data_IF_469591022731
#
_entry.id   IF_469591022731
#
_cell.length_a   1.000
_cell.length_b   1.000
_cell.length_c   1.000
_cell.angle_alpha   90.00
_cell.angle_beta   90.00
_cell.angle_gamma   90.00
#
_symmetry.space_group_name_H-M   'P 1'
#
loop_
_entity.id
_entity.type
_entity.pdbx_description
1 polymer ?
#
# COMPACT_ATOMS: atom_id res chain seq x y z
N UNK A 1 15.26 -3.88 -33.93
CA UNK A 1 15.57 -3.88 -32.28
C UNK A 1 15.62 -5.49 -31.92
N UNK A 2 16.85 -5.72 -31.52
CA UNK A 2 16.78 -7.14 -30.49
C UNK A 2 16.23 -6.29 -29.33
N UNK A 3 15.27 -6.87 -28.86
CA UNK A 3 14.83 -6.20 -27.31
C UNK A 3 15.78 -7.32 -26.12
N UNK A 4 15.96 -6.46 -25.02
CA UNK A 4 17.36 -6.73 -24.29
C UNK A 4 16.21 -7.67 -23.65
N UNK A 5 16.87 -8.72 -23.19
CA UNK A 5 16.23 -10.31 -22.17
C UNK A 5 16.45 -9.40 -20.93
N UNK A 6 15.22 -9.83 -20.36
CA UNK A 6 15.65 -9.11 -18.41
C UNK A 6 16.43 -9.92 -17.73
N UNK A 7 16.91 -8.96 -17.03
CA UNK A 7 17.65 -9.73 -15.69
C UNK A 7 16.90 -11.11 -15.00
N UNK A 8 17.83 -11.95 -14.81
CA UNK A 8 17.80 -13.07 -13.89
C UNK A 8 17.30 -13.04 -12.49
N UNK A 9 17.20 -11.17 -11.70
CA UNK A 9 16.40 -11.24 -10.78
C UNK A 9 15.75 -9.56 -11.15
N UNK A 10 14.40 -9.23 -11.22
CA UNK A 10 13.94 -7.78 -10.48
C UNK A 10 14.69 -6.68 -9.91
N UNK A 11 15.52 -7.79 -8.82
CA UNK A 11 15.51 -6.93 -7.20
C UNK A 11 16.84 -7.67 -6.83
N UNK A 12 16.82 -7.76 -5.67
CA UNK A 12 16.98 -8.68 -4.34
C UNK A 12 16.95 -10.15 -4.35
N UNK A 13 17.15 -11.04 -4.50
CA UNK A 13 16.99 -12.50 -4.71
C UNK A 13 16.19 -12.63 -3.46
N UNK A 14 14.83 -13.57 -3.95
CA UNK A 14 13.73 -13.63 -3.04
C UNK A 14 14.09 -15.56 -2.86
N UNK A 15 14.12 -16.11 -1.75
CA UNK A 15 14.41 -17.44 -1.44
C UNK A 15 13.33 -18.38 -1.88
N UNK A 16 14.47 -19.62 -2.14
CA UNK A 16 13.30 -20.30 -2.89
C UNK A 16 12.53 -20.90 -2.19
N UNK A 17 12.03 -20.86 -0.70
CA UNK A 17 11.48 -20.84 0.49
C UNK A 17 10.39 -20.22 0.62
N UNK A 18 10.43 -18.62 0.34
CA UNK A 18 9.38 -17.16 -0.17
C UNK A 18 8.65 -18.28 -1.35
N UNK A 19 9.20 -18.35 -2.36
CA UNK A 19 8.53 -19.02 -3.88
C UNK A 19 7.71 -20.32 -3.74
N UNK A 20 8.22 -21.08 -2.56
CA UNK A 20 7.25 -22.15 -2.80
C UNK A 20 6.20 -21.96 -1.11
N UNK A 21 6.13 -20.64 -0.58
CA UNK A 21 4.97 -20.30 0.65
C UNK A 21 4.44 -19.36 -0.22
N UNK A 22 4.63 -18.61 -0.50
CA UNK A 22 4.10 -17.42 -1.27
C UNK A 22 3.55 -17.45 -2.75
N UNK A 23 2.13 -16.52 -3.07
CA UNK A 23 1.78 -16.44 -4.36
C UNK A 23 2.84 -15.21 -5.29
N UNK A 24 4.11 -15.41 -5.30
CA UNK A 24 4.65 -14.80 -5.87
C UNK A 24 5.47 -15.75 -6.68
N UNK A 25 5.90 -15.55 -8.17
CA UNK A 25 6.50 -15.51 -9.21
C UNK A 25 7.82 -14.93 -9.64
N UNK A 26 8.56 -15.79 -10.29
CA UNK A 26 10.48 -15.13 -10.45
C UNK A 26 10.21 -13.89 -10.98
N UNK A 27 9.46 -13.58 -12.00
CA UNK A 27 9.47 -12.25 -12.59
C UNK A 27 8.56 -11.50 -11.89
N UNK A 28 8.23 -11.88 -10.81
CA UNK A 28 7.19 -10.68 -10.07
C UNK A 28 7.99 -9.13 -9.50
N UNK A 29 7.45 -8.44 -10.15
CA UNK A 29 8.04 -7.11 -9.75
C UNK A 29 7.73 -6.64 -8.12
N UNK A 30 8.59 -7.00 -7.07
CA UNK A 30 8.20 -6.73 -6.04
C UNK A 30 8.20 -5.14 -5.69
N UNK A 31 8.95 -4.24 -6.91
CA UNK A 31 8.46 -2.65 -6.58
C UNK A 31 7.54 -2.40 -6.85
N UNK A 32 6.78 -3.32 -7.65
CA UNK A 32 4.83 -2.60 -7.93
C UNK A 32 4.61 -2.90 -6.77
N UNK A 33 3.17 -1.68 -6.25
CA UNK A 33 3.13 -1.67 -4.96
C UNK A 33 1.96 -2.80 -4.85
N UNK A 34 0.97 -2.93 -6.35
CA UNK A 34 0.10 -3.87 -6.34
C UNK A 34 0.36 -4.87 -6.20
N UNK A 35 1.36 -5.50 -6.84
CA UNK A 35 2.40 -6.93 -6.36
C UNK A 35 2.46 -7.10 -4.76
N UNK A 36 3.08 -6.12 -4.55
CA UNK A 36 3.74 -6.20 -2.90
C UNK A 36 2.24 -6.39 -1.95
N UNK A 37 1.42 -5.69 -2.09
CA UNK A 37 -0.02 -5.33 -1.59
C UNK A 37 -0.59 -6.90 -1.36
N UNK A 38 -0.10 -8.32 -2.62
CA UNK A 38 -0.83 -8.92 -2.70
C UNK A 38 0.36 -9.85 -2.00
N UNK A 39 1.20 -9.56 -2.46
CA UNK A 39 2.64 -10.65 -0.89
C UNK A 39 2.30 -10.18 0.58
N UNK A 40 2.43 -8.77 0.71
CA UNK A 40 1.80 -8.16 1.93
C UNK A 40 0.81 -9.07 2.65
N UNK A 41 -0.20 -9.09 1.83
CA UNK A 41 -1.85 -9.75 2.37
C UNK A 41 -1.39 -11.25 2.63
N UNK A 42 -0.75 -12.06 1.73
CA UNK A 42 -0.14 -13.51 1.57
C UNK A 42 0.54 -13.48 2.99
N UNK A 43 1.65 -12.80 3.63
CA UNK A 43 2.32 -12.98 4.64
C UNK A 43 1.69 -12.68 5.94
N UNK A 44 0.92 -10.98 6.04
CA UNK A 44 0.26 -10.98 7.10
C UNK A 44 -0.37 -12.03 7.86
N UNK A 45 -1.85 -12.71 6.53
CA UNK A 45 -2.61 -13.72 6.42
C UNK A 45 -1.57 -15.19 7.49
N UNK A 46 -0.59 -15.37 6.64
CA UNK A 46 0.05 -17.10 7.30
C UNK A 46 1.02 -16.95 7.91
N UNK A 47 1.34 -15.91 8.51
CA UNK A 47 2.79 -15.56 9.16
C UNK A 47 2.47 -14.64 10.82
N UNK A 48 0.91 -14.36 10.89
CA UNK A 48 0.11 -13.13 11.91
C UNK A 48 1.20 -11.98 12.00
N UNK A 49 1.91 -11.59 10.51
CA UNK A 49 2.52 -10.69 11.23
C UNK A 49 2.02 -9.31 10.48
N UNK A 50 2.27 -7.76 11.29
CA UNK A 50 1.57 -6.71 10.38
C UNK A 50 2.66 -5.57 9.54
N UNK A 51 3.22 -6.26 8.25
CA UNK A 51 3.93 -5.66 7.20
C UNK A 51 3.06 -4.76 6.45
N UNK A 52 4.04 -4.10 6.36
CA UNK A 52 3.40 -3.13 5.20
C UNK A 52 4.03 -3.01 3.64
N UNK A 53 2.60 -2.76 2.91
CA UNK A 53 2.97 -2.86 1.69
C UNK A 53 4.13 -2.06 0.87
N UNK A 54 4.37 -0.29 1.35
CA UNK A 54 5.58 0.29 1.03
C UNK A 54 6.78 -0.41 1.48
N UNK A 55 7.17 -1.41 2.29
CA UNK A 55 8.24 -2.04 2.53
C UNK A 55 8.79 -2.90 1.86
N UNK A 56 7.45 -3.89 1.53
CA UNK A 56 7.86 -4.79 0.92
C UNK A 56 8.59 -4.10 -1.10
N UNK A 57 7.84 -2.83 -1.23
CA UNK A 57 7.78 -2.18 -2.04
C UNK A 57 9.22 -1.50 -2.41
N UNK A 58 9.55 -0.99 -1.51
CA UNK A 58 10.41 -0.37 -0.99
C UNK A 58 12.14 -1.33 -1.32
N UNK A 59 12.07 -2.38 -0.55
CA UNK A 59 12.78 -3.29 -0.89
C UNK A 59 13.19 -3.70 -2.07
N UNK A 60 11.88 -3.83 -3.15
CA UNK A 60 11.80 -4.02 -4.30
C UNK A 60 12.63 -2.81 -5.48
N UNK A 61 12.58 -1.84 -4.91
CA UNK A 61 13.04 -1.16 -5.54
C UNK A 61 14.82 -0.45 -4.79
N UNK A 62 14.75 -0.79 -3.60
CA UNK A 62 16.14 -0.02 -3.54
C UNK A 62 17.03 -1.73 -4.66
N UNK A 63 16.68 -3.15 -4.85
CA UNK A 63 17.04 -3.88 -5.16
C UNK A 63 17.46 -3.49 -6.41
N UNK A 64 16.68 -2.60 -7.34
CA UNK A 64 16.32 -2.11 -8.31
C UNK A 64 17.45 -1.07 -8.41
N UNK A 65 17.69 -0.42 -7.98
CA UNK A 65 18.57 0.76 -7.84
C UNK A 65 20.04 0.21 -7.86
N UNK A 66 20.54 -0.55 -6.68
CA UNK A 66 21.51 -1.05 -6.57
C UNK A 66 22.25 -2.07 -7.89
N UNK A 67 20.96 -3.16 -8.64
CA UNK A 67 21.35 -3.66 -9.75
C UNK A 67 21.39 -2.71 -10.81
N UNK A 68 20.90 -1.38 -11.11
CA UNK A 68 21.09 -0.18 -12.12
C UNK A 68 22.34 0.06 -11.99
N UNK A 69 22.88 0.58 -10.95
CA UNK A 69 24.00 0.81 -10.49
C UNK A 69 25.34 -0.22 -10.53
N UNK A 70 24.99 -1.68 -10.56
CA UNK A 70 25.83 -2.51 -10.53
C UNK A 70 26.08 -2.59 -12.22
N UNK A 71 25.16 -3.19 -12.65
CA UNK A 71 25.12 -3.07 -14.52
C UNK A 71 25.70 -1.53 -15.03
N UNK A 72 25.12 -0.40 -14.75
CA UNK A 72 26.11 0.66 -15.17
C UNK A 72 27.35 0.65 -14.50
N UNK A 73 28.14 0.12 -13.64
CA UNK A 73 29.38 0.28 -13.08
C UNK A 73 29.75 -0.98 -14.57
N UNK A 74 29.53 -2.37 -14.18
CA UNK A 74 29.90 -3.44 -15.09
C UNK A 74 29.57 -3.41 -16.58
N UNK A 75 28.96 -2.36 -16.86
CA UNK A 75 28.37 -2.29 -18.39
C UNK A 75 29.62 -1.33 -18.63
N UNK A 76 30.56 -0.55 -18.11
CA UNK A 76 31.92 -0.23 -18.74
C UNK A 76 32.61 -1.35 -19.77
N UNK A 77 32.20 -2.83 -19.66
CA UNK A 77 32.91 -3.99 -20.27
C UNK A 77 31.72 -4.92 -20.64
N UNK A 78 30.18 -4.54 -20.58
CA UNK A 78 29.26 -5.38 -21.49
C UNK A 78 28.53 -4.92 -22.28
N UNK A 79 28.62 -4.40 -23.32
CA UNK A 79 28.48 -4.00 -24.84
C UNK A 79 27.28 -5.00 -25.67
N UNK A 80 26.97 -6.12 -25.08
CA UNK A 80 26.26 -7.26 -25.85
C UNK A 80 25.44 -7.84 -25.41
N UNK A 81 25.22 -8.14 -23.71
CA UNK A 81 24.60 -9.52 -23.31
C UNK A 81 23.63 -9.25 -22.30
N UNK A 82 22.40 -9.36 -22.69
CA UNK A 82 21.11 -9.36 -21.94
C UNK A 82 20.27 -10.76 -21.74
N UNK A 83 20.26 -11.18 -20.43
CA UNK A 83 19.69 -12.59 -19.82
C UNK A 83 18.25 -12.59 -19.88
N UNK A 84 17.86 -13.63 -19.26
CA UNK A 84 18.00 -15.36 -18.86
C UNK A 84 17.18 -16.62 -19.48
N UNK A 85 17.27 -17.14 -18.21
CA UNK A 85 16.23 -18.36 -18.44
C UNK A 85 15.89 -19.36 -16.87
N UNK A 86 16.40 -19.17 -15.68
CA UNK A 86 17.09 -19.69 -14.31
C UNK A 86 15.66 -20.42 -13.92
N UNK A 87 14.71 -20.14 -14.32
CA UNK A 87 13.81 -20.37 -13.33
C UNK A 87 12.44 -21.07 -13.96
N UNK A 88 12.41 -21.22 -15.80
CA UNK A 88 11.30 -22.04 -16.20
C UNK A 88 12.18 -22.95 -16.71
N UNK A 89 13.30 -23.39 -17.22
CA UNK A 89 13.59 -24.79 -17.70
C UNK A 89 13.64 -25.97 -16.89
N UNK A 90 13.46 -25.73 -14.99
CA UNK A 90 14.02 -26.95 -14.75
C UNK A 90 15.40 -27.55 -14.01
N UNK A 91 16.05 -26.87 -14.76
CA UNK A 91 17.31 -27.57 -15.36
C UNK A 91 18.52 -27.25 -13.63
N UNK A 92 19.24 -28.54 -13.09
CA UNK A 92 20.13 -28.47 -12.45
C UNK A 92 20.93 -27.13 -12.20
N UNK A 93 21.93 -26.71 -11.41
CA UNK A 93 22.22 -25.47 -10.86
C UNK A 93 23.86 -25.92 -11.60
N UNK A 94 23.96 -26.50 -11.15
CA UNK A 94 25.50 -26.20 -12.65
C UNK A 94 25.64 -27.08 -13.86
N UNK A 95 24.61 -27.73 -14.42
CA UNK A 95 24.51 -27.59 -16.09
C UNK A 95 23.86 -26.03 -16.01
N UNK A 96 22.93 -25.25 -15.46
CA UNK A 96 23.13 -23.53 -15.43
C UNK A 96 24.50 -23.01 -15.38
N UNK A 97 24.79 -23.41 -14.46
CA UNK A 97 26.35 -22.52 -14.45
C UNK A 97 27.58 -22.87 -15.71
N UNK A 98 27.28 -23.48 -16.03
CA UNK A 98 28.47 -24.04 -17.49
C UNK A 98 27.93 -23.50 -18.41
N UNK A 99 26.79 -23.01 -18.84
CA UNK A 99 25.50 -22.90 -19.78
C UNK A 99 26.01 -21.46 -20.33
N UNK A 100 26.26 -21.01 -21.40
CA UNK A 100 26.20 -19.26 -22.28
C UNK A 100 24.74 -19.23 -22.58
N UNK A 101 24.62 -17.66 -22.27
CA UNK A 101 23.24 -17.28 -23.17
C UNK A 101 24.17 -16.36 -23.94
N UNK A 102 23.71 -16.61 -25.68
CA UNK A 102 24.60 -15.96 -26.72
C UNK A 102 25.85 -16.37 -26.11
N UNK A 103 27.04 -15.43 -26.44
CA UNK A 103 28.40 -15.52 -26.36
C UNK A 103 28.77 -15.23 -24.67
N UNK A 104 27.77 -15.05 -24.23
CA UNK A 104 28.17 -14.90 -22.37
C UNK A 104 28.11 -16.03 -21.57
N UNK A 105 29.22 -16.85 -20.90
CA UNK A 105 28.89 -17.68 -19.72
C UNK A 105 28.00 -17.02 -18.72
N UNK A 106 27.30 -17.67 -18.33
CA UNK A 106 26.53 -17.40 -17.07
C UNK A 106 27.00 -17.58 -16.03
N UNK A 107 28.48 -18.04 -15.86
CA UNK A 107 28.97 -17.09 -14.55
C UNK A 107 29.08 -15.96 -14.30
N UNK A 108 29.45 -15.20 -15.64
CA UNK A 108 29.60 -12.93 -15.53
C UNK A 108 27.90 -13.28 -15.32
N UNK A 109 26.81 -13.86 -15.58
CA UNK A 109 25.35 -12.94 -14.89
C UNK A 109 25.18 -13.47 -13.55
N UNK A 110 25.78 -14.14 -12.65
CA UNK A 110 25.98 -14.39 -11.50
C UNK A 110 26.43 -13.02 -10.42
N UNK A 111 27.52 -12.50 -11.15
CA UNK A 111 28.17 -11.69 -10.39
C UNK A 111 27.37 -10.43 -9.43
N UNK A 112 26.11 -9.67 -10.13
CA UNK A 112 24.88 -8.64 -9.51
C UNK A 112 24.33 -9.34 -8.62
N UNK A 113 23.96 -10.91 -8.66
CA UNK A 113 23.03 -11.77 -7.50
C UNK A 113 23.88 -12.26 -6.49
N UNK A 114 25.10 -11.98 -6.42
CA UNK A 114 26.37 -12.80 -5.65
C UNK A 114 25.83 -10.98 -4.66
N UNK A 115 26.71 -9.79 -5.45
CA UNK A 115 26.63 -8.52 -4.97
C UNK A 115 25.60 -8.14 -4.22
N UNK A 116 24.28 -8.07 -4.76
CA UNK A 116 23.01 -8.15 -4.42
C UNK A 116 22.50 -9.21 -2.71
N UNK A 117 22.95 -10.72 -2.88
CA UNK A 117 22.59 -11.36 -2.25
C UNK A 117 23.85 -11.00 -0.85
N UNK A 118 25.24 -10.65 -1.11
CA UNK A 118 25.84 -10.25 0.39
C UNK A 118 25.22 -8.90 0.93
N UNK A 119 24.79 -7.85 -0.27
CA UNK A 119 24.11 -6.86 0.72
C UNK A 119 23.18 -7.15 1.37
N UNK A 120 22.52 -7.85 0.85
CA UNK A 120 20.94 -8.45 1.47
C UNK A 120 21.05 -9.09 2.96
N UNK A 121 22.25 -9.87 3.15
CA UNK A 121 22.88 -10.22 4.51
C UNK A 121 23.54 -9.38 5.34
N UNK A 122 24.33 -8.39 4.73
CA UNK A 122 24.66 -7.29 5.36
C UNK A 122 23.59 -6.31 6.00
N UNK A 123 22.39 -6.35 5.43
CA UNK A 123 21.45 -4.81 5.64
C UNK A 123 20.44 -5.75 6.89
N UNK A 124 20.62 -4.71 7.61
CA UNK A 124 19.69 -5.01 8.90
C UNK A 124 18.13 -4.53 9.06
N UNK A 125 17.75 -3.17 7.97
CA UNK A 125 16.89 -3.02 7.15
C UNK A 125 15.73 -4.20 7.05
N UNK A 126 16.41 -5.14 6.36
CA UNK A 126 15.93 -6.12 6.04
C UNK A 126 14.65 -7.69 7.12
N UNK A 127 15.24 -7.14 8.36
CA UNK A 127 15.04 -7.88 9.10
C UNK A 127 13.90 -8.03 9.63
N UNK A 128 12.67 -7.11 9.22
CA UNK A 128 10.99 -7.03 9.02
C UNK A 128 10.51 -7.82 7.71
N UNK A 129 11.61 -8.27 6.96
CA UNK A 129 11.41 -9.16 5.52
C UNK A 129 12.13 -9.95 5.66
N UNK A 130 12.72 -10.72 6.33
CA UNK A 130 13.58 -11.99 6.38
C UNK A 130 13.10 -13.26 5.61
N UNK A 131 12.29 -13.35 5.50
CA UNK A 131 11.42 -14.64 5.18
C UNK A 131 11.50 -14.34 3.98
N UNK A 132 11.56 -13.67 3.09
CA UNK A 132 11.71 -13.10 2.04
C UNK A 132 13.07 -13.32 1.74
N UNK A 133 14.05 -12.79 2.43
CA UNK A 133 15.63 -12.49 1.40
C UNK A 133 16.63 -13.15 2.41
N UNK A 134 16.52 -13.40 3.57
CA UNK A 134 17.63 -14.30 4.00
C UNK A 134 17.58 -15.74 4.31
N UNK A 135 18.61 -16.54 3.80
CA UNK A 135 18.51 -18.01 3.94
C UNK A 135 19.73 -18.11 5.11
N UNK A 136 19.06 -18.86 6.01
CA UNK A 136 20.18 -18.86 6.93
C UNK A 136 21.18 -20.43 6.65
N UNK A 137 21.09 -21.19 5.66
CA UNK A 137 22.12 -22.14 5.35
C UNK A 137 23.05 -21.49 4.55
N UNK A 138 22.73 -19.86 3.92
CA UNK A 138 23.84 -19.37 3.13
C UNK A 138 24.40 -18.10 4.41
N UNK A 139 24.02 -17.55 5.50
CA UNK A 139 24.49 -17.22 6.59
C UNK A 139 25.64 -17.91 6.95
N UNK A 140 25.12 -19.03 6.96
CA UNK A 140 26.05 -20.14 8.04
C UNK A 140 27.24 -20.74 6.96
N UNK A 141 27.48 -20.61 5.43
CA UNK A 141 27.98 -21.19 4.60
C UNK A 141 29.51 -20.36 4.52
N UNK A 142 30.29 -20.92 4.83
CA UNK A 142 32.40 -20.74 4.54
C UNK A 142 32.36 -20.20 3.39
N UNK A 143 31.91 -21.08 2.31
CA UNK A 143 32.12 -20.87 1.02
C UNK A 143 31.56 -19.50 0.55
N UNK A 144 30.39 -18.74 1.23
CA UNK A 144 29.84 -17.62 0.48
C UNK A 144 30.49 -16.79 1.49
N UNK A 145 31.21 -16.76 2.91
CA UNK A 145 31.81 -15.68 3.40
C UNK A 145 33.10 -15.44 2.64
N UNK A 146 33.88 -16.29 2.59
CA UNK A 146 35.14 -16.84 2.01
C UNK A 146 34.93 -15.95 0.56
N UNK A 147 33.98 -16.43 -0.42
CA UNK A 147 33.51 -15.56 -1.65
C UNK A 147 33.56 -13.89 -1.33
N UNK A 148 32.17 -13.51 -0.60
CA UNK A 148 31.94 -12.16 -0.25
C UNK A 148 33.57 -11.54 0.39
N UNK A 149 34.51 -12.11 1.11
CA UNK A 149 35.89 -11.65 0.97
C UNK A 149 36.66 -11.72 0.06
N UNK A 150 36.88 -12.08 -0.57
CA UNK A 150 37.85 -12.13 -1.90
C UNK A 150 36.77 -11.19 -2.84
N UNK A 151 35.65 -10.80 -3.20
CA UNK A 151 34.81 -9.79 -3.98
C UNK A 151 35.31 -8.33 -3.05
N UNK A 152 34.91 -8.41 -1.86
CA UNK A 152 35.89 -7.08 -1.05
C UNK A 152 37.30 -6.89 -1.34
N UNK A 153 38.02 -7.83 -1.31
CA UNK A 153 39.74 -7.49 -1.92
C UNK A 153 39.66 -7.05 -3.41
N UNK A 154 38.62 -7.98 -4.53
CA UNK A 154 38.89 -7.27 -6.04
C UNK A 154 38.32 -6.18 -5.86
N UNK A 155 37.37 -5.39 -5.41
CA UNK A 155 36.89 -4.25 -5.58
C UNK A 155 37.72 -2.97 -4.95
N UNK A 156 38.41 -3.20 -4.14
CA UNK A 156 39.49 -2.27 -3.67
C UNK A 156 40.28 -1.85 -4.25
N UNK A 157 40.96 -3.22 -5.71
CA UNK A 157 41.78 -2.77 -6.80
C UNK A 157 41.13 -2.60 -7.68
N UNK A 158 39.45 -1.95 -8.32
CA UNK A 158 39.24 -1.41 -9.31
C UNK A 158 39.27 -0.04 -9.29
N UNK A 159 38.88 0.40 -10.53
CA UNK A 159 38.31 1.89 -10.66
C UNK A 159 37.76 2.24 -9.10
N UNK A 160 37.53 3.83 -9.00
CA UNK A 160 36.50 4.14 -8.01
C UNK A 160 35.25 4.96 -8.49
N UNK A 161 34.34 4.89 -8.08
CA UNK A 161 32.56 5.86 -8.32
C UNK A 161 32.23 6.67 -7.36
N UNK A 162 31.57 7.54 -7.86
CA UNK A 162 30.25 8.13 -7.04
C UNK A 162 31.58 9.71 -7.21
N UNK A 163 30.54 10.79 -6.33
CA UNK A 163 31.15 11.94 -6.17
C UNK A 163 32.26 11.60 -5.05
N UNK A 164 32.03 10.96 -4.24
CA UNK A 164 33.30 10.56 -3.20
C UNK A 164 34.36 9.38 -3.11
N UNK A 165 34.51 8.95 -4.48
CA UNK A 165 35.68 7.95 -4.77
C UNK A 165 35.81 7.18 -4.28
N UNK A 166 34.74 6.23 -3.97
CA UNK A 166 34.72 5.16 -3.31
C UNK A 166 34.45 3.71 -4.23
N UNK A 167 34.87 2.82 -3.54
CA UNK A 167 35.09 1.71 -4.49
C UNK A 167 33.21 0.95 -4.85
N UNK A 168 32.90 0.44 -5.60
CA UNK A 168 31.64 -0.29 -5.94
C UNK A 168 30.63 -0.81 -4.48
N UNK A 169 31.47 -1.44 -3.77
CA UNK A 169 30.85 -2.01 -2.57
C UNK A 169 30.88 -1.06 -1.63
N UNK A 170 31.91 0.09 -1.41
CA UNK A 170 31.51 0.55 -0.32
C UNK A 170 30.52 1.90 -0.49
N UNK A 171 30.42 1.96 -2.30
CA UNK A 171 29.08 2.90 -2.11
C UNK A 171 27.88 2.26 -2.10
N UNK A 172 27.61 0.99 -2.64
CA UNK A 172 26.84 0.31 -2.38
C UNK A 172 25.95 -0.22 -1.17
N UNK A 173 27.06 -0.01 0.06
CA UNK A 173 27.42 -0.01 1.45
C UNK A 173 26.33 1.12 2.23
N UNK A 174 26.70 2.63 1.16
CA UNK A 174 27.01 3.93 1.94
C UNK A 174 25.06 3.92 2.55
N UNK A 175 23.89 3.67 1.31
CA UNK A 175 22.83 3.93 2.78
C UNK A 175 22.62 2.98 3.75
N UNK A 176 22.91 1.68 3.67
CA UNK A 176 22.92 0.82 4.54
C UNK A 176 23.37 1.58 6.05
N UNK A 177 25.09 1.76 5.81
CA UNK A 177 25.48 2.61 7.10
C UNK A 177 24.51 3.55 7.39
N UNK A 178 24.19 4.37 6.61
CA UNK A 178 23.54 5.80 6.97
C UNK A 178 22.21 5.33 7.46
N UNK A 179 21.57 4.18 7.28
CA UNK A 179 20.05 3.94 7.76
C UNK A 179 20.26 2.62 8.18
N UNK A 180 20.77 1.90 9.01
CA UNK A 180 20.72 0.90 9.38
C UNK A 180 19.55 -0.20 9.43
N UNK A 181 18.63 0.50 10.34
CA UNK A 181 17.28 -0.32 10.16
C UNK A 181 16.24 0.30 9.35
N UNK A 182 16.18 1.16 9.01
CA UNK A 182 15.27 1.78 7.74
C UNK A 182 15.39 1.43 6.20
N UNK A 183 14.68 0.85 5.49
CA UNK A 183 14.94 0.56 4.08
C UNK A 183 14.21 2.09 3.32
N UNK A 184 13.27 2.75 3.88
CA UNK A 184 12.55 4.22 3.81
C UNK A 184 14.24 5.49 3.95
N UNK A 185 14.62 5.21 4.77
CA UNK A 185 15.87 6.10 5.14
C UNK A 185 17.17 5.56 3.96
N UNK A 186 17.02 4.41 3.68
CA UNK A 186 18.50 4.13 2.94
C UNK A 186 17.85 4.51 1.09
N UNK A 187 16.60 4.24 0.85
CA UNK A 187 15.95 5.35 -0.30
C UNK A 187 16.21 6.83 -0.29
N UNK A 188 15.98 7.47 1.56
CA UNK A 188 16.12 8.73 1.32
C UNK A 188 17.72 9.66 1.23
N UNK A 189 18.54 8.53 1.52
CA UNK A 189 20.41 8.98 1.16
C UNK A 189 20.24 8.50 -0.13
N UNK A 190 19.90 7.26 -0.96
CA UNK A 190 20.21 7.18 -2.35
C UNK A 190 19.34 8.91 -3.02
N UNK A 191 18.34 9.39 -2.74
CA UNK A 191 17.73 10.54 -3.20
C UNK A 191 18.62 11.73 -3.08
N UNK A 192 18.83 11.78 -1.45
CA UNK A 192 20.48 13.01 -1.36
C UNK A 192 21.29 13.02 -2.57
N UNK A 193 21.77 11.46 -2.41
CA UNK A 193 23.32 11.67 -2.92
C UNK A 193 23.60 11.22 -4.20
N UNK A 194 22.44 10.05 -4.41
CA UNK A 194 22.63 9.66 -6.33
C UNK A 194 21.22 10.02 -7.12
N UNK A 195 20.57 10.97 -6.99
CA UNK A 195 19.58 11.33 -7.92
C UNK A 195 20.44 11.14 -8.89
N UNK A 196 21.45 12.16 -9.28
CA UNK A 196 21.95 12.61 -10.87
C UNK A 196 22.49 11.38 -11.28
N UNK A 197 22.57 9.90 -10.50
CA UNK A 197 23.17 9.03 -10.96
C UNK A 197 22.09 7.67 -12.31
N UNK A 198 20.94 7.66 -10.74
CA UNK A 198 20.25 6.77 -10.77
C UNK A 198 18.92 7.30 -12.30
N UNK A 199 18.91 8.33 -12.72
CA UNK A 199 17.97 8.85 -13.47
C UNK A 199 16.58 9.31 -12.98
N UNK A 200 15.92 10.32 -13.93
CA UNK A 200 14.96 10.63 -13.87
C UNK A 200 14.05 9.56 -13.51
N UNK A 201 13.48 8.36 -13.77
CA UNK A 201 12.66 7.21 -14.15
C UNK A 201 13.11 6.97 -12.58
N UNK A 202 14.12 6.53 -12.29
CA UNK A 202 14.18 5.76 -11.04
C UNK A 202 13.83 6.80 -9.75
N UNK A 203 14.27 8.14 -10.03
CA UNK A 203 13.84 9.11 -8.96
C UNK A 203 12.22 9.32 -9.07
N UNK A 204 11.81 9.35 -9.78
CA UNK A 204 10.44 9.66 -9.70
C UNK A 204 9.68 8.39 -9.24
N UNK A 205 10.22 7.00 -9.57
CA UNK A 205 9.77 5.75 -9.32
C UNK A 205 9.97 5.87 -7.03
N UNK A 206 11.38 6.69 -7.05
CA UNK A 206 11.94 6.61 -5.77
C UNK A 206 10.66 7.09 -4.76
N UNK A 207 10.72 8.74 -5.66
CA UNK A 207 9.90 10.20 -4.52
C UNK A 207 8.33 8.95 -4.29
N UNK A 208 7.66 8.11 -5.23
CA UNK A 208 6.62 7.35 -4.99
C UNK A 208 6.31 6.58 -4.08
N UNK A 209 7.69 5.82 -3.99
CA UNK A 209 7.48 4.81 -2.72
C UNK A 209 7.59 5.22 -1.84
N UNK A 210 8.77 6.46 -1.44
CA UNK A 210 8.59 6.97 -0.08
C UNK A 210 7.29 7.96 0.45
N UNK A 211 7.22 8.58 -0.57
CA UNK A 211 5.01 9.05 -0.14
C UNK A 211 4.24 8.07 0.04
N UNK A 212 4.27 6.93 -0.77
CA UNK A 212 3.44 5.71 -0.06
C UNK A 212 3.73 5.09 1.00
N UNK A 213 5.48 4.87 1.50
CA UNK A 213 5.54 4.62 2.86
C UNK A 213 5.25 5.92 3.99
N UNK A 214 5.10 6.89 3.80
CA UNK A 214 5.09 8.11 4.64
C UNK A 214 3.60 8.00 5.04
N UNK A 215 2.44 7.95 4.17
CA UNK A 215 1.35 7.24 4.03
C UNK A 215 0.90 6.15 4.72
N UNK A 216 1.63 5.37 4.54
CA UNK A 216 1.11 3.87 5.56
C UNK A 216 1.43 3.84 6.95
N UNK A 217 2.84 5.18 7.42
CA UNK A 217 3.80 5.03 8.38
C UNK A 217 2.29 6.20 9.26
N UNK A 218 1.51 7.05 8.29
CA UNK A 218 0.57 7.84 9.14
C UNK A 218 -0.47 7.12 10.01
N UNK A 219 -0.20 7.36 11.28
CA UNK A 219 -1.65 7.44 12.51
C UNK A 219 -2.58 7.76 11.92
N UNK A 220 -3.39 8.02 10.63
CA UNK A 220 -4.24 8.56 10.21
C UNK A 220 -5.33 7.89 9.10
N UNK A 221 -4.73 6.50 8.39
CA UNK A 221 -6.05 5.88 7.88
C UNK A 221 -5.12 4.12 7.81
N UNK A 222 -5.99 3.75 8.65
CA UNK A 222 -6.39 2.04 8.77
C UNK A 222 -7.60 2.38 8.09
N UNK A 223 -7.00 1.40 6.84
CA UNK A 223 -8.37 0.78 5.69
C UNK A 223 -8.16 -0.15 7.09
N UNK A 224 -10.08 -0.89 6.13
CA UNK A 224 -10.79 -1.22 7.85
C UNK A 224 -9.77 -2.21 8.41
N UNK A 225 -9.62 -2.38 9.43
CA UNK A 225 -8.92 -2.74 10.63
C UNK A 225 -9.67 -4.13 10.32
N UNK A 226 -8.65 -5.61 10.42
CA UNK A 226 -8.56 -7.14 9.86
C UNK A 226 -9.99 -7.42 10.16
N UNK A 227 -11.52 -7.27 9.19
CA UNK A 227 -12.87 -7.65 9.72
C UNK A 227 -12.77 -8.96 10.44
N UNK A 228 -12.53 -8.77 11.61
CA UNK A 228 -13.14 -9.94 12.27
C UNK A 228 -14.79 -9.41 12.10
N UNK A 229 -15.13 -10.75 11.12
CA UNK A 229 -16.40 -11.06 10.65
C UNK A 229 -16.78 -11.77 12.46
N UNK A 230 -17.81 -10.93 12.89
CA UNK A 230 -18.15 -11.56 14.12
C UNK A 230 -18.37 -12.91 14.08
N UNK A 231 -17.56 -13.89 15.27
CA UNK A 231 -18.29 -15.42 15.07
C UNK A 231 -19.92 -15.86 14.94
N UNK A 232 -20.83 -15.60 14.26
CA UNK A 232 -21.89 -15.63 14.18
C UNK A 232 -22.39 -17.20 14.43
N UNK A 233 -21.44 -18.34 14.58
CA UNK A 233 -21.97 -19.82 14.89
C UNK A 233 -22.62 -19.58 15.83
N UNK A 234 -22.09 -19.02 17.10
CA UNK A 234 -23.04 -18.59 17.84
C UNK A 234 -24.72 -17.99 18.19
N UNK A 235 -24.67 -17.95 16.96
CA UNK A 235 -26.12 -16.83 16.61
C UNK A 235 -27.14 -16.98 15.90
N UNK A 236 -26.51 -18.52 14.92
CA UNK A 236 -27.26 -19.30 14.03
C UNK A 236 -28.10 -20.13 14.64
N UNK A 237 -28.51 -20.41 15.89
CA UNK A 237 -29.77 -20.95 16.75
C UNK A 237 -30.46 -19.95 17.27
N UNK A 238 -30.25 -18.73 16.96
CA UNK A 238 -31.28 -17.78 17.10
C UNK A 238 -32.39 -17.64 15.92
N UNK A 239 -33.80 -18.00 15.80
CA UNK A 239 -34.29 -17.66 14.94
C UNK A 239 -34.44 -16.40 14.32
N UNK A 240 -34.25 -16.25 13.28
CA UNK A 240 -33.87 -15.16 12.26
C UNK A 240 -35.50 -14.29 12.43
N UNK A 241 -35.72 -13.35 13.07
CA UNK A 241 -37.11 -12.28 13.47
C UNK A 241 -36.84 -11.56 11.93
N UNK A 242 -36.88 -11.62 10.95
CA UNK A 242 -36.55 -10.68 10.02
C UNK A 242 -38.43 -9.87 9.93
N UNK A 243 -37.56 -8.54 10.27
CA UNK A 243 -39.27 -7.67 9.85
C UNK A 243 -40.09 -7.60 8.38
N UNK A 244 -41.19 -7.21 8.52
CA UNK A 244 -41.89 -7.59 6.94
C UNK A 244 -41.17 -6.27 5.88
N UNK A 245 -40.16 -5.57 6.41
CA UNK A 245 -39.82 -4.39 5.59
C UNK A 245 -39.17 -5.08 4.36
N UNK A 246 -38.78 -6.33 3.90
CA UNK A 246 -38.60 -6.94 3.44
C UNK A 246 -38.86 -6.30 1.59
N UNK A 247 -39.82 -5.93 1.39
CA UNK A 247 -40.46 -5.35 0.36
C UNK A 247 -39.70 -3.72 -0.07
N UNK A 248 -39.52 -2.85 0.64
CA UNK A 248 -38.75 -1.79 0.11
C UNK A 248 -37.39 -1.56 -0.09
N UNK A 249 -36.39 -2.20 1.17
CA UNK A 249 -35.36 -2.05 1.39
C UNK A 249 -34.33 -1.99 0.06
N UNK A 250 -34.63 -3.26 -0.51
CA UNK A 250 -34.21 -3.72 -1.93
C UNK A 250 -34.15 -2.91 -2.49
N UNK A 251 -35.09 -2.26 -3.02
CA UNK A 251 -35.26 -0.75 -4.43
C UNK A 251 -35.00 0.38 -3.76
N UNK A 252 -34.45 0.58 -2.61
CA UNK A 252 -34.06 1.79 -1.84
C UNK A 252 -32.89 2.73 -3.12
N UNK A 253 -32.98 3.87 -3.73
CA UNK A 253 -32.05 5.09 -4.59
C UNK A 253 -32.20 5.77 -3.89
N UNK A 254 -30.67 5.80 -2.37
CA UNK A 254 -30.53 6.69 -1.23
C UNK A 254 -29.55 7.90 -1.55
N UNK A 255 -30.43 9.17 -1.35
CA UNK A 255 -29.70 10.30 -1.05
C UNK A 255 -29.34 10.65 0.03
N UNK A 256 -27.92 10.77 0.36
CA UNK A 256 -27.23 11.26 1.50
C UNK A 256 -26.86 12.40 1.85
N UNK A 257 -27.16 13.22 2.67
CA UNK A 257 -27.10 15.02 2.45
C UNK A 257 -26.54 14.67 4.33
N UNK A 258 -25.56 15.78 4.10
CA UNK A 258 -25.42 16.73 5.52
C UNK A 258 -26.27 17.24 5.74
N UNK A 259 -26.99 17.55 7.16
CA UNK A 259 -27.86 18.51 7.18
C UNK A 259 -27.72 19.76 7.29
N UNK A 260 -27.03 20.03 7.96
CA UNK A 260 -26.67 21.85 8.13
C UNK A 260 -25.98 22.41 6.90
N UNK A 261 -24.87 21.41 5.75
CA UNK A 261 -24.53 21.85 4.41
C UNK A 261 -25.60 22.34 3.84
N UNK A 262 -26.55 21.58 3.65
CA UNK A 262 -27.97 21.16 2.80
C UNK A 262 -29.02 22.07 3.23
N UNK A 263 -29.56 22.29 4.55
CA UNK A 263 -30.01 23.31 4.96
C UNK A 263 -29.67 24.56 4.23
N UNK A 264 -28.17 25.37 4.35
CA UNK A 264 -27.77 26.32 4.33
C UNK A 264 -27.82 26.19 2.36
N UNK A 265 -27.53 25.24 1.99
CA UNK A 265 -27.61 25.50 0.36
C UNK A 265 -29.30 25.71 0.61
N UNK A 266 -30.06 25.37 0.70
CA UNK A 266 -31.59 25.27 0.17
C UNK A 266 -31.86 26.88 0.12
N UNK A 267 -31.11 27.39 1.16
CA UNK A 267 -31.30 28.51 2.11
C UNK A 267 -31.28 29.62 0.65
N UNK A 268 -29.75 29.37 0.30
CA UNK A 268 -29.73 30.10 -0.78
C UNK A 268 -29.94 29.98 -2.00
N UNK A 269 -30.67 28.83 -2.14
CA UNK A 269 -31.38 28.18 -3.83
C UNK A 269 -32.73 29.22 -3.57
N UNK A 270 -33.51 29.27 -2.60
CA UNK A 270 -34.67 29.22 -2.39
C UNK A 270 -34.83 30.84 -1.83
N UNK A 271 -34.01 31.62 -1.50
CA UNK A 271 -33.97 32.95 -1.09
C UNK A 271 -34.70 32.92 0.25
N UNK A 272 -34.21 31.64 0.72
CA UNK A 272 -35.06 32.19 2.33
C UNK A 272 -34.41 31.34 3.24
N UNK A 273 -34.63 32.09 4.62
CA UNK A 273 -34.21 31.40 5.42
C UNK A 273 -34.45 30.16 6.18
N UNK A 274 -33.61 28.77 6.01
CA UNK A 274 -34.20 27.22 5.89
C UNK A 274 -33.28 27.06 7.11
N UNK A 275 -33.58 26.54 8.24
CA UNK A 275 -32.63 26.89 9.68
C UNK A 275 -33.37 25.00 10.51
N UNK A 276 -34.25 24.49 9.86
CA UNK A 276 -35.01 23.34 10.23
C UNK A 276 -35.50 22.64 8.96
N UNK A 277 -35.86 21.49 9.11
CA UNK A 277 -36.13 20.23 8.25
C UNK A 277 -37.64 19.83 8.29
N UNK A 278 -38.00 21.25 8.89
CA UNK A 278 -39.97 21.24 8.88
C UNK A 278 -39.78 22.56 7.64
N UNK A 279 -38.90 23.51 7.63
CA UNK A 279 -39.49 24.35 6.43
C UNK A 279 -38.14 23.89 5.10
N UNK A 280 -38.25 22.61 4.53
CA UNK A 280 -37.86 22.26 3.52
C UNK A 280 -38.69 22.37 2.33
N UNK A 281 -38.72 23.23 1.23
CA UNK A 281 -39.86 23.22 0.62
C UNK A 281 -40.16 21.57 0.07
N UNK A 282 -41.26 21.26 -0.04
CA UNK A 282 -42.14 20.29 -0.70
C UNK A 282 -41.89 20.31 -2.22
N UNK A 283 -41.83 21.05 -2.68
CA UNK A 283 -41.11 21.05 -4.47
C UNK A 283 -39.63 20.43 -4.37
N UNK A 284 -39.04 20.83 -3.33
CA UNK A 284 -37.58 19.89 -3.54
C UNK A 284 -37.45 18.46 -3.01
N UNK A 285 -38.52 17.95 -2.25
CA UNK A 285 -38.54 16.81 -1.99
C UNK A 285 -39.00 16.55 -3.17
N UNK A 286 -40.16 16.96 -3.83
CA UNK A 286 -40.86 16.29 -4.73
C UNK A 286 -39.96 16.16 -6.12
N UNK A 287 -38.75 17.10 -6.33
CA UNK A 287 -37.42 17.21 -7.55
C UNK A 287 -36.49 16.03 -7.35
N UNK A 288 -36.03 15.77 -5.67
CA UNK A 288 -35.52 14.62 -5.38
C UNK A 288 -36.12 13.65 -5.85
N UNK A 289 -37.55 12.98 -5.85
CA UNK A 289 -38.56 11.92 -5.91
C UNK A 289 -38.49 12.19 -7.35
N UNK A 290 -38.02 13.02 -8.04
CA UNK A 290 -38.73 12.92 -9.53
C UNK A 290 -37.11 12.53 -10.47
N UNK A 291 -36.29 12.56 -9.37
CA UNK A 291 -34.79 12.40 -10.02
C UNK A 291 -34.44 11.02 -9.78
N UNK A 292 -35.77 10.41 -9.20
CA UNK A 292 -35.15 8.85 -8.87
C UNK A 292 -35.01 8.21 -7.90
N UNK A 293 -34.55 9.23 -6.70
CA UNK A 293 -34.44 8.97 -4.97
C UNK A 293 -35.38 8.87 -4.69
N UNK A 294 -35.73 7.36 -4.28
CA UNK A 294 -36.57 6.76 -3.54
C UNK A 294 -36.29 7.00 -1.61
N UNK A 295 -35.14 7.51 -1.41
CA UNK A 295 -35.09 7.77 0.45
C UNK A 295 -33.95 8.68 0.48
N UNK A 296 -34.12 9.38 1.79
CA UNK A 296 -33.46 10.42 1.81
C UNK A 296 -32.52 9.82 3.30
N UNK A 297 -31.53 9.93 3.52
CA UNK A 297 -30.55 9.73 5.00
C UNK A 297 -29.59 11.24 5.55
N UNK A 298 -30.35 11.71 6.61
CA UNK A 298 -30.00 12.81 6.92
C UNK A 298 -28.99 12.62 7.87
N UNK A 299 -27.73 13.19 7.92
CA UNK A 299 -26.74 13.24 8.97
C UNK A 299 -26.24 14.71 9.58
N UNK A 300 -26.19 14.23 10.38
CA UNK A 300 -25.65 15.61 11.86
C UNK A 300 -27.24 16.17 12.51
N UNK A 301 -28.36 15.14 12.20
CA UNK A 301 -29.18 15.41 13.29
C UNK A 301 -29.47 15.98 14.22
N UNK A 302 -28.88 14.39 15.40
CA UNK A 302 -29.03 14.72 16.70
C UNK A 302 -27.84 15.10 17.62
N UNK A 303 -27.91 15.55 18.90
CA UNK A 303 -26.91 15.82 19.57
C UNK A 303 -26.62 14.78 19.99
N UNK A 304 -25.25 14.90 20.32
CA UNK A 304 -24.95 13.60 21.30
C UNK A 304 -24.63 13.68 22.55
N UNK A 305 -24.80 12.92 23.09
CA UNK A 305 -24.33 12.79 24.38
C UNK A 305 -22.66 12.83 24.93
N UNK A 306 -23.11 13.63 26.45
CA UNK A 306 -21.24 13.49 26.33
C UNK A 306 -20.64 12.46 26.54
N UNK A 307 -21.01 11.26 26.66
CA UNK A 307 -20.43 9.75 26.98
C UNK A 307 -19.96 9.74 25.28
N UNK A 308 -20.86 9.79 24.40
CA UNK A 308 -20.88 9.68 23.19
C UNK A 308 -19.60 10.43 22.30
N UNK A 309 -19.55 11.59 23.22
CA UNK A 309 -19.01 12.93 22.33
C UNK A 309 -17.95 12.48 23.16
N UNK A 310 -17.70 12.13 24.49
CA UNK A 310 -16.47 11.88 24.77
C UNK A 310 -15.61 10.58 24.10
N UNK A 311 -16.20 9.55 23.96
CA UNK A 311 -15.63 8.64 22.91
C UNK A 311 -15.14 8.67 21.65
N UNK A 312 -15.94 10.02 20.96
CA UNK A 312 -15.59 9.53 20.02
C UNK A 312 -14.14 10.87 19.71
N UNK A 313 -14.04 11.96 20.82
CA UNK A 313 -12.68 12.99 20.96
C UNK A 313 -11.88 11.92 21.36
N UNK A 314 -11.78 10.82 22.34
CA UNK A 314 -10.46 10.01 22.23
C UNK A 314 -10.09 8.65 21.56
N UNK A 315 -11.61 9.15 20.33
CA UNK A 315 -10.78 7.96 19.50
C UNK A 315 -10.81 9.21 17.93
N UNK A 316 -10.47 10.41 18.45
CA UNK A 316 -10.79 11.30 17.73
C UNK A 316 -9.88 12.95 17.76
N UNK A 317 -8.38 12.67 18.08
CA UNK A 317 -7.60 13.73 18.40
C UNK A 317 -7.11 14.50 19.39
N UNK A 318 -5.77 14.23 19.33
CA UNK A 318 -4.85 15.97 19.30
C UNK A 318 -3.37 16.17 18.01
N UNK A 319 -3.66 16.96 17.17
CA UNK A 319 -2.37 17.12 16.46
C UNK A 319 -2.50 18.71 16.92
N UNK A 320 -1.29 19.35 17.39
CA UNK A 320 -1.24 20.87 17.80
C UNK A 320 -1.14 22.02 16.87
N UNK A 321 -1.20 21.51 15.77
CA UNK A 321 -1.69 22.31 14.31
C UNK A 321 -3.25 22.90 13.57
N UNK A 322 -3.52 23.43 14.05
CA UNK A 322 -4.44 24.59 13.23
C UNK A 322 -5.50 24.30 12.24
N UNK A 323 -5.81 22.85 12.09
CA UNK A 323 -6.85 22.76 11.13
C UNK A 323 -8.45 22.35 12.06
N UNK A 324 -9.12 23.69 11.88
CA UNK A 324 -10.21 23.10 12.27
C UNK A 324 -11.02 21.71 11.25
N UNK A 325 -11.51 20.87 12.16
CA UNK A 325 -11.97 19.49 11.80
C UNK A 325 -13.48 19.63 12.11
N UNK A 326 -14.37 20.41 11.23
CA UNK A 326 -15.53 20.56 12.22
C UNK A 326 -16.07 19.02 12.47
N UNK A 327 -16.58 18.94 13.32
CA UNK A 327 -17.24 17.54 13.86
C UNK A 327 -18.57 17.14 13.45
N UNK A 328 -18.08 16.36 12.03
CA UNK A 328 -19.09 15.67 11.60
C UNK A 328 -19.93 14.28 12.44
N UNK A 329 -21.04 15.08 13.18
CA UNK A 329 -21.46 14.01 14.43
C UNK A 329 -22.12 13.03 13.30
N UNK A 330 -22.07 11.52 13.22
CA UNK A 330 -23.10 10.45 12.92
C UNK A 330 -23.84 10.18 13.95
N UNK A 331 -25.06 10.00 13.55
CA UNK A 331 -26.37 9.60 14.24
C UNK A 331 -27.72 9.42 12.74
N UNK A 332 -28.22 8.30 12.91
CA UNK A 332 -28.96 7.98 11.58
C UNK A 332 -30.73 8.66 11.31
N UNK A 333 -31.03 9.13 10.40
CA UNK A 333 -32.30 8.74 10.22
C UNK A 333 -32.31 8.55 9.31
N UNK A 334 -33.50 7.79 8.33
CA UNK A 334 -33.90 7.27 6.92
C UNK A 334 -35.23 6.77 6.67
N UNK A 335 -35.73 7.92 5.51
CA UNK A 335 -36.89 7.89 4.59
C UNK A 335 -37.31 7.92 3.60
N UNK A 336 -38.56 6.56 3.69
CA UNK A 336 -38.73 6.35 2.14
C UNK A 336 -39.67 7.23 1.99
N UNK A 337 -39.74 7.89 -0.24
CA UNK A 337 -40.50 8.76 -0.92
C UNK A 337 -41.00 8.24 -1.44
N UNK A 338 -42.05 7.15 -1.18
CA UNK A 338 -42.40 6.38 -2.17
C UNK A 338 -43.58 7.31 -2.34
N UNK A 339 -44.44 7.50 -3.26
CA UNK A 339 -45.65 8.65 -3.48
C UNK A 339 -47.33 7.34 -2.91
N UNK A 340 -46.97 7.80 -1.19
CA UNK A 340 -48.74 7.65 -0.74
C UNK A 340 -48.79 9.11 -0.66
N UNK A 341 -49.62 9.43 -1.53
CA UNK A 341 -50.74 11.03 -1.82
C UNK A 341 -49.53 12.17 -0.94
N UNK A 342 -49.28 12.82 -1.95
CA UNK A 342 -48.51 14.50 -1.50
C UNK A 342 -48.88 14.79 -0.30
N UNK A 343 -49.75 15.01 0.27
CA UNK A 343 -50.10 15.50 1.42
C UNK A 343 -49.52 14.54 3.05
N UNK A 344 -49.49 13.42 2.67
CA UNK A 344 -48.78 12.70 4.09
C UNK A 344 -47.57 12.88 3.65
N UNK A 345 -47.02 12.84 3.08
CA UNK A 345 -45.29 12.93 2.88
C UNK A 345 -44.74 13.95 3.50
N UNK A 346 -44.97 15.29 3.59
CA UNK A 346 -44.53 16.63 4.36
C UNK A 346 -44.93 16.18 5.44
N UNK A 347 -46.47 16.01 5.69
CA UNK A 347 -47.32 15.69 7.49
C UNK A 347 -46.24 14.55 8.06
N UNK A 348 -46.27 13.94 7.79
CA UNK A 348 -45.59 13.00 8.38
C UNK A 348 -43.55 13.07 8.68
N UNK A 349 -43.01 14.03 7.66
CA UNK A 349 -41.80 14.54 8.35
C UNK A 349 -41.87 15.74 9.39
N UNK A 350 -43.06 16.46 9.23
CA UNK A 350 -43.28 17.67 9.90
C UNK A 350 -44.00 16.77 11.90
N UNK A 351 -44.49 15.50 12.02
CA UNK A 351 -45.04 14.95 12.58
C UNK A 351 -44.16 14.14 13.61
N UNK A 352 -42.96 13.24 12.86
CA UNK A 352 -42.41 11.68 13.08
C UNK A 352 -40.77 12.83 14.01
N UNK A 353 -40.92 14.35 13.96
CA UNK A 353 -39.67 15.02 14.53
C UNK A 353 -40.22 15.43 15.54
N UNK A 354 -41.39 15.48 15.59
CA UNK A 354 -41.56 15.58 17.32
C UNK A 354 -42.46 14.51 18.32
N UNK A 355 -42.48 13.16 17.89
CA UNK A 355 -42.74 11.82 18.77
C UNK A 355 -41.48 11.49 19.98
N UNK A 356 -40.95 12.44 19.80
CA UNK A 356 -39.50 12.32 20.89
C UNK A 356 -39.36 13.51 21.85
N UNK A 357 -39.99 14.11 22.26
CA UNK A 357 -39.82 15.11 23.49
C UNK A 357 -39.47 14.39 24.87
#
# INVERSE_FOLDING_TARGET
>A
MPKNPPSPHTSFPITRQAFDKYPIGPQSDIANISVARRLTYAINVLEQQTLEAGEIAALGLLGQIFLRIIENTLLFELDHFPPPAVYEEKRPPQEYLHATSGETPHEHLLYPSLILLMLGVENPAFNAVEMLVRDPELETNTAFTEIASHMDDFFQTQPTFGSHNQTLLEMLRAPIKASPNSIAGQLEYIRLHWGNLIGEEFLTRLLRNLDIIREEEKLGFTGPGPTQSPDFTAITHEERRFSLDANWMPKVVLMAKNAYVWLDQLSKQYKREIARLDQIPDEELAKLSRWGFTALWLIGLWERSSASQRIKQMCGKFTPNGSLSIPIGSSLWMKNLSPVTHSTASTSLKMSAWAFT
#
